data_IF_827333793033
#
_entry.id   IF_827333793033
#
_cell.length_a   1.000
_cell.length_b   1.000
_cell.length_c   1.000
_cell.angle_alpha   90.00
_cell.angle_beta   90.00
_cell.angle_gamma   90.00
#
_symmetry.space_group_name_H-M   'P 1'
#
loop_
_entity.id
_entity.type
_entity.pdbx_description
1 polymer ?
#
# COMPACT_ATOMS: atom_id res chain seq x y z
N UNK A 1 -15.21 16.76 72.77
CA UNK A 1 -16.90 17.10 73.07
C UNK A 1 -17.78 16.00 72.64
N UNK A 2 -18.80 14.92 73.01
CA UNK A 2 -19.81 14.42 72.64
C UNK A 2 -20.47 14.75 71.32
N UNK A 3 -20.28 13.36 70.81
CA UNK A 3 -21.08 12.35 70.54
C UNK A 3 -22.46 12.28 70.64
N UNK A 4 -23.44 12.00 69.96
CA UNK A 4 -25.09 11.37 70.15
C UNK A 4 -25.86 12.29 68.74
N UNK A 5 -26.61 11.18 68.29
CA UNK A 5 -26.88 10.05 68.25
C UNK A 5 -28.06 9.58 66.78
N UNK A 6 -27.85 9.18 65.70
CA UNK A 6 -28.89 7.90 65.51
C UNK A 6 -30.32 7.96 64.72
N UNK A 7 -30.48 7.23 63.60
CA UNK A 7 -30.81 7.16 63.07
C UNK A 7 -31.18 5.48 61.97
N UNK A 8 -31.19 4.34 61.89
CA UNK A 8 -31.39 3.10 60.90
C UNK A 8 -32.85 2.98 60.77
N UNK A 9 -33.03 2.71 59.54
CA UNK A 9 -34.40 1.86 59.40
C UNK A 9 -33.86 0.82 57.79
N UNK A 10 -34.07 0.28 57.78
CA UNK A 10 -33.66 -1.07 56.88
C UNK A 10 -35.56 -0.92 56.24
N UNK A 11 -35.18 -1.58 54.98
CA UNK A 11 -36.37 -1.96 54.06
C UNK A 11 -35.84 -2.69 52.65
N UNK A 12 -35.10 -4.26 52.64
CA UNK A 12 -35.73 -5.02 52.02
C UNK A 12 -36.18 -5.34 50.29
N UNK A 13 -34.52 -5.54 50.15
CA UNK A 13 -34.96 -6.49 48.54
C UNK A 13 -35.81 -7.42 48.53
N UNK A 14 -36.88 -6.87 47.36
CA UNK A 14 -37.71 -8.23 46.56
C UNK A 14 -37.28 -8.17 45.36
N UNK A 15 -36.63 -9.25 44.62
CA UNK A 15 -36.78 -10.16 43.68
C UNK A 15 -38.03 -10.89 43.48
N UNK A 16 -38.59 -9.84 42.12
CA UNK A 16 -39.41 -10.18 41.28
C UNK A 16 -39.11 -11.16 39.91
N UNK A 17 -39.04 -11.90 39.94
CA UNK A 17 -39.17 -12.84 38.82
C UNK A 17 -40.20 -12.75 37.41
N UNK A 18 -40.11 -11.76 36.77
CA UNK A 18 -40.70 -12.07 35.39
C UNK A 18 -40.24 -12.87 34.12
N UNK A 19 -40.54 -14.32 34.01
CA UNK A 19 -40.38 -15.19 33.12
C UNK A 19 -40.72 -14.49 31.80
N UNK A 20 -40.15 -13.71 30.97
CA UNK A 20 -39.76 -13.56 29.55
C UNK A 20 -39.47 -15.00 28.63
N UNK A 21 -40.59 -15.75 28.04
CA UNK A 21 -39.93 -16.70 27.28
C UNK A 21 -39.46 -15.60 26.17
N UNK A 22 -37.70 -15.75 26.00
CA UNK A 22 -37.39 -15.47 24.60
C UNK A 22 -37.45 -16.66 23.58
N UNK A 23 -38.03 -16.05 22.76
CA UNK A 23 -38.40 -16.35 21.33
C UNK A 23 -36.67 -16.60 20.79
N UNK A 24 -36.15 -17.34 20.41
CA UNK A 24 -34.96 -17.62 19.83
C UNK A 24 -34.94 -16.86 18.06
N UNK A 25 -35.02 -15.86 18.65
CA UNK A 25 -33.81 -15.13 17.35
C UNK A 25 -32.75 -15.72 16.95
N UNK A 26 -32.55 -16.79 16.36
CA UNK A 26 -30.81 -16.89 16.10
C UNK A 26 -30.28 -15.81 14.91
N UNK A 27 -29.43 -14.97 16.00
CA UNK A 27 -28.53 -13.87 15.46
C UNK A 27 -27.87 -15.17 15.30
N UNK A 28 -27.29 -15.50 13.47
CA UNK A 28 -26.10 -16.00 12.73
C UNK A 28 -25.55 -15.21 12.70
N UNK A 29 -24.28 -14.43 13.84
CA UNK A 29 -23.53 -13.69 13.94
C UNK A 29 -22.38 -14.70 13.87
N UNK A 30 -21.96 -15.32 12.66
CA UNK A 30 -20.65 -16.41 12.41
C UNK A 30 -19.66 -15.60 11.87
N UNK A 31 -19.18 -15.18 12.63
CA UNK A 31 -17.82 -14.37 12.10
C UNK A 31 -17.18 -15.46 10.63
N UNK A 32 -16.95 -14.07 10.09
CA UNK A 32 -16.45 -14.81 8.96
C UNK A 32 -15.21 -15.34 9.31
N UNK A 33 -14.58 -16.51 8.45
CA UNK A 33 -13.09 -17.26 8.35
C UNK A 33 -12.25 -16.59 7.77
N UNK A 34 -10.93 -16.43 8.25
CA UNK A 34 -10.22 -16.04 6.87
C UNK A 34 -9.91 -16.14 5.79
N UNK A 35 -10.53 -18.00 5.84
CA UNK A 35 -10.37 -18.25 4.28
C UNK A 35 -11.33 -17.30 3.39
N UNK A 36 -12.75 -17.09 4.22
CA UNK A 36 -13.67 -16.52 3.36
C UNK A 36 -13.21 -14.85 2.84
N UNK A 37 -12.91 -14.06 3.88
CA UNK A 37 -12.02 -13.09 4.02
C UNK A 37 -11.17 -12.94 2.79
N UNK A 38 -9.98 -13.88 2.75
CA UNK A 38 -9.27 -14.22 1.39
C UNK A 38 -10.16 -14.39 0.45
N UNK A 39 -11.15 -14.84 -0.01
CA UNK A 39 -11.95 -15.19 -1.00
C UNK A 39 -12.82 -14.05 -1.32
N UNK A 40 -13.03 -13.38 -0.63
CA UNK A 40 -13.35 -11.95 -0.84
C UNK A 40 -12.30 -11.46 -1.29
N UNK A 41 -11.62 -11.11 -1.07
CA UNK A 41 -10.35 -10.11 -1.32
C UNK A 41 -9.76 -10.12 -2.68
N UNK A 42 -9.59 -11.97 -3.13
CA UNK A 42 -9.47 -11.97 -4.50
C UNK A 42 -10.70 -11.44 -5.66
N UNK A 43 -12.08 -11.93 -4.78
CA UNK A 43 -12.98 -11.33 -5.34
C UNK A 43 -12.87 -10.38 -5.88
N UNK A 44 -12.89 -9.30 -5.01
CA UNK A 44 -13.32 -7.65 -5.46
C UNK A 44 -11.69 -6.75 -6.02
N UNK A 45 -10.78 -7.35 -5.44
CA UNK A 45 -9.70 -7.58 -6.42
C UNK A 45 -9.66 -7.65 -7.76
N UNK A 46 -10.23 -9.01 -8.18
CA UNK A 46 -10.79 -8.91 -9.24
C UNK A 46 -11.70 -8.38 -10.18
N UNK A 47 -12.91 -7.99 -9.61
CA UNK A 47 -13.55 -6.87 -9.90
C UNK A 47 -13.17 -5.40 -10.21
N UNK A 48 -11.91 -4.70 -9.83
CA UNK A 48 -11.75 -3.44 -9.83
C UNK A 48 -11.71 -3.22 -8.56
N UNK A 49 -12.45 -3.51 -7.90
CA UNK A 49 -13.34 -2.91 -6.67
C UNK A 49 -12.69 -2.49 -5.58
N UNK A 50 -11.59 -1.20 -5.59
CA UNK A 50 -10.84 -1.04 -4.52
C UNK A 50 -11.12 -0.46 -3.00
N UNK A 51 -12.41 -0.05 -3.34
CA UNK A 51 -12.79 -0.15 -1.76
C UNK A 51 -13.65 -1.03 -1.11
N UNK A 52 -13.94 -1.92 -1.50
CA UNK A 52 -14.10 -3.56 -1.11
C UNK A 52 -12.75 -3.68 -1.05
N UNK A 53 -11.76 -3.87 -1.71
CA UNK A 53 -10.83 -4.54 -1.27
C UNK A 53 -9.94 -3.71 0.24
N UNK A 54 -9.71 -2.41 -0.08
CA UNK A 54 -9.10 -2.17 1.21
C UNK A 54 -10.44 -2.19 2.91
N UNK A 55 -11.65 -1.89 2.57
CA UNK A 55 -12.38 -2.56 3.31
C UNK A 55 -11.83 -4.34 3.57
N UNK A 56 -12.06 -5.10 3.11
CA UNK A 56 -11.57 -6.44 3.27
C UNK A 56 -10.07 -6.76 4.14
N UNK A 57 -9.69 -6.04 3.51
CA UNK A 57 -7.97 -6.05 4.42
C UNK A 57 -7.98 -5.26 5.78
N UNK A 58 -8.87 -4.05 5.95
CA UNK A 58 -8.83 -3.38 7.53
C UNK A 58 -9.71 -4.97 7.92
N UNK A 59 -10.45 -5.73 7.50
CA UNK A 59 -11.18 -6.99 8.41
C UNK A 59 -10.25 -7.49 8.38
N UNK A 60 -9.30 -7.97 7.93
CA UNK A 60 -8.40 -9.09 7.90
C UNK A 60 -7.26 -8.46 9.19
N UNK A 61 -6.81 -7.21 9.10
CA UNK A 61 -5.88 -6.75 9.96
C UNK A 61 -6.95 -6.56 11.27
N UNK A 62 -8.10 -6.34 11.67
CA UNK A 62 -8.86 -6.07 13.12
C UNK A 62 -8.53 -7.57 13.68
N UNK A 63 -8.85 -8.53 12.85
CA UNK A 63 -9.55 -9.82 13.09
C UNK A 63 -7.82 -11.37 12.65
N UNK A 64 -7.07 -11.07 12.00
CA UNK A 64 -6.09 -11.53 11.72
C UNK A 64 -4.90 -10.98 11.10
N UNK A 65 -4.15 -10.19 12.24
CA UNK A 65 -3.20 -8.83 11.89
C UNK A 65 -1.95 -9.78 11.31
N UNK A 66 -1.44 -10.70 11.47
CA UNK A 66 -0.64 -11.87 10.66
C UNK A 66 -0.44 -11.88 9.58
N UNK A 67 -2.08 -12.52 9.04
CA UNK A 67 -2.75 -12.61 7.57
C UNK A 67 -2.69 -11.56 6.86
N UNK A 68 -2.99 -10.18 7.88
CA UNK A 68 -3.04 -8.98 6.85
C UNK A 68 -2.03 -8.39 6.21
N UNK A 69 -0.36 -8.29 7.70
CA UNK A 69 0.83 -8.21 6.77
C UNK A 69 1.00 -8.85 5.55
N UNK A 70 0.59 -10.55 5.76
CA UNK A 70 0.55 -11.07 4.38
C UNK A 70 0.00 -10.88 3.05
N UNK A 71 -1.22 -10.38 3.34
CA UNK A 71 -2.29 -10.05 2.03
C UNK A 71 -1.72 -9.11 1.94
N UNK A 72 -2.09 -8.14 2.37
CA UNK A 72 -1.48 -6.27 2.27
C UNK A 72 0.08 -6.58 1.05
N UNK A 73 0.69 -6.97 1.71
CA UNK A 73 2.01 -7.33 0.93
C UNK A 73 1.59 -7.97 -0.68
N UNK A 74 0.80 -8.91 -0.89
CA UNK A 74 0.52 -9.06 -2.13
C UNK A 74 -0.94 -8.76 -2.56
N UNK A 75 -1.43 -7.96 -2.19
CA UNK A 75 -1.94 -6.87 -3.03
C UNK A 75 -1.23 -5.57 -3.51
N UNK A 76 -0.40 -5.33 -2.80
CA UNK A 76 0.73 -4.40 -2.96
C UNK A 76 1.46 -5.21 -4.32
N UNK A 77 1.76 -6.19 -4.31
CA UNK A 77 2.75 -6.66 -5.19
C UNK A 77 2.11 -6.61 -6.38
N UNK A 78 0.90 -7.53 -6.13
CA UNK A 78 -0.20 -7.92 -7.39
C UNK A 78 -0.43 -6.53 -8.59
N UNK A 79 -0.21 -5.41 -7.46
CA UNK A 79 -0.35 -4.03 -8.19
C UNK A 79 0.48 -3.63 -8.81
N UNK A 80 2.16 -4.34 -8.44
CA UNK A 80 3.53 -3.37 -8.65
C UNK A 80 3.40 -4.65 -10.29
N UNK A 81 3.57 -5.86 -9.98
CA UNK A 81 3.18 -6.38 -11.09
C UNK A 81 2.71 -6.34 -12.25
N UNK A 82 1.72 -5.50 -12.07
CA UNK A 82 0.26 -5.54 -13.40
C UNK A 82 1.15 -3.97 -13.88
N UNK A 83 1.49 -3.20 -13.37
CA UNK A 83 1.78 -1.76 -13.72
C UNK A 83 2.83 -1.24 -14.02
N UNK A 84 3.77 -1.52 -13.08
CA UNK A 84 4.98 -1.15 -12.72
C UNK A 84 6.33 -2.49 -13.37
N UNK A 85 6.32 -3.78 -13.45
CA UNK A 85 7.13 -5.04 -13.19
C UNK A 85 7.33 -4.60 -14.60
N UNK A 86 8.92 -4.41 -14.92
CA UNK A 86 9.87 -4.40 -16.06
C UNK A 86 10.11 -6.23 -16.81
N UNK A 87 9.74 -6.29 -18.28
CA UNK A 87 9.82 -7.42 -18.35
C UNK A 87 11.17 -7.68 -19.47
N UNK A 88 11.79 -8.46 -18.39
CA UNK A 88 13.05 -8.36 -19.63
C UNK A 88 12.99 -9.42 -20.39
N UNK A 89 14.21 -9.51 -21.46
CA UNK A 89 13.50 -10.66 -22.48
C UNK A 89 15.44 -11.38 -22.97
N UNK A 90 14.82 -12.40 -23.05
CA UNK A 90 15.92 -13.40 -23.53
C UNK A 90 17.47 -13.77 -22.16
N UNK A 91 17.15 -12.64 -21.91
CA UNK A 91 18.23 -12.81 -20.22
C UNK A 91 18.26 -11.78 -19.03
N UNK A 92 18.12 -12.60 -17.76
CA UNK A 92 17.87 -11.88 -17.00
C UNK A 92 18.89 -10.13 -16.47
N UNK A 93 18.94 -9.23 -16.42
CA UNK A 93 19.63 -7.85 -15.74
C UNK A 93 20.44 -7.68 -15.37
N UNK A 94 21.16 -6.73 -15.07
CA UNK A 94 22.54 -6.92 -13.99
C UNK A 94 21.80 -6.50 -12.91
N UNK A 95 22.47 -6.59 -12.00
CA UNK A 95 22.18 -6.33 -10.48
C UNK A 95 21.50 -7.64 -9.49
N UNK A 96 21.56 -9.05 -9.70
CA UNK A 96 20.82 -9.66 -9.12
C UNK A 96 22.34 -10.17 -8.39
N UNK A 97 21.76 -11.02 -7.09
CA UNK A 97 22.97 -11.78 -6.74
C UNK A 97 23.79 -12.22 -7.55
N UNK A 98 25.43 -12.30 -6.82
CA UNK A 98 26.48 -13.04 -8.11
C UNK A 98 27.22 -14.52 -7.06
N UNK A 99 26.32 -14.80 -6.01
CA UNK A 99 26.50 -16.10 -5.09
C UNK A 99 25.51 -17.35 -5.58
N UNK A 100 25.83 -18.58 -4.26
CA UNK A 100 24.59 -19.13 -4.62
C UNK A 100 23.07 -19.15 -3.57
N UNK A 101 23.16 -17.61 -3.27
CA UNK A 101 21.72 -17.62 -2.73
C UNK A 101 20.61 -17.00 -3.46
N UNK A 102 20.59 -17.01 -4.79
CA UNK A 102 19.96 -16.64 -5.68
C UNK A 102 19.25 -18.08 -6.59
N UNK A 103 18.21 -17.92 -6.90
CA UNK A 103 17.57 -19.30 -8.07
C UNK A 103 16.58 -18.57 -9.09
N UNK A 104 16.91 -18.77 -10.08
CA UNK A 104 16.32 -18.78 -11.36
C UNK A 104 15.42 -19.69 -11.12
N UNK A 105 13.70 -19.80 -11.23
CA UNK A 105 12.57 -20.29 -11.29
C UNK A 105 12.15 -20.47 -12.54
N UNK A 106 12.89 -21.71 -13.47
CA UNK A 106 12.41 -21.88 -14.69
C UNK A 106 10.74 -22.98 -15.14
N UNK A 107 9.54 -22.43 -15.80
CA UNK A 107 8.54 -22.68 -15.68
C UNK A 107 8.57 -23.49 -17.07
N UNK A 108 8.05 -24.71 -16.80
CA UNK A 108 7.94 -25.52 -18.11
C UNK A 108 6.65 -25.14 -18.95
N UNK A 109 6.69 -26.13 -20.00
CA UNK A 109 5.28 -25.79 -21.29
C UNK A 109 5.50 -27.41 -22.04
N UNK A 110 4.25 -27.54 -21.98
CA UNK A 110 3.32 -29.05 -22.45
C UNK A 110 4.21 -29.27 -23.00
N UNK A 111 4.61 -30.52 -22.94
CA UNK A 111 5.26 -31.35 -23.41
C UNK A 111 3.95 -31.82 -24.93
N UNK A 112 4.73 -32.51 -26.03
CA UNK A 112 4.09 -33.28 -27.23
C UNK A 112 3.80 -35.26 -26.57
N UNK A 113 2.59 -34.98 -26.93
CA UNK A 113 2.13 -36.85 -26.99
C UNK A 113 3.45 -38.04 -27.04
N UNK A 114 4.42 -37.70 -27.65
CA UNK A 114 5.79 -39.07 -27.50
C UNK A 114 6.66 -38.53 -26.95
N UNK A 115 6.80 -36.98 -26.15
CA UNK A 115 7.66 -36.40 -25.05
C UNK A 115 8.22 -35.53 -25.43
N UNK A 116 8.47 -35.02 -26.68
CA UNK A 116 9.26 -34.28 -26.91
C UNK A 116 8.56 -32.96 -26.69
N UNK A 117 10.11 -31.71 -26.38
CA UNK A 117 9.58 -30.86 -26.33
C UNK A 117 9.29 -29.99 -27.49
N UNK A 118 8.55 -28.72 -27.02
CA UNK A 118 8.03 -27.76 -27.83
C UNK A 118 8.67 -26.55 -28.21
N UNK A 119 9.07 -26.00 -29.48
CA UNK A 119 10.03 -24.77 -29.35
C UNK A 119 9.75 -23.32 -28.20
N UNK A 120 8.94 -23.07 -27.66
CA UNK A 120 8.40 -22.80 -26.49
C UNK A 120 8.85 -23.10 -25.36
N UNK A 121 8.93 -24.38 -25.18
CA UNK A 121 9.92 -24.84 -23.60
C UNK A 121 11.67 -24.55 -24.24
N UNK A 122 11.81 -24.69 -25.53
CA UNK A 122 13.12 -24.26 -25.95
C UNK A 122 13.61 -23.49 -25.90
N UNK A 123 12.88 -22.60 -26.02
CA UNK A 123 13.10 -20.80 -25.79
C UNK A 123 13.21 -20.60 -24.21
N UNK A 124 12.09 -20.59 -24.11
CA UNK A 124 12.81 -20.52 -22.20
C UNK A 124 13.94 -21.47 -21.83
N UNK A 125 14.37 -21.96 -22.13
CA UNK A 125 15.52 -22.94 -21.92
C UNK A 125 16.80 -21.96 -22.58
N UNK A 126 16.90 -21.69 -23.46
CA UNK A 126 17.82 -20.56 -23.92
C UNK A 126 18.03 -19.05 -22.98
N UNK A 127 16.79 -18.25 -22.50
CA UNK A 127 16.68 -17.43 -21.81
C UNK A 127 17.21 -18.13 -20.18
N UNK A 128 16.95 -19.22 -20.28
CA UNK A 128 17.52 -19.79 -19.14
C UNK A 128 18.54 -19.87 -18.35
N UNK A 129 19.57 -20.64 -19.80
CA UNK A 129 20.95 -21.10 -19.74
C UNK A 129 21.58 -19.56 -20.03
N UNK A 130 21.37 -18.80 -21.10
CA UNK A 130 21.79 -16.95 -21.10
C UNK A 130 21.99 -16.62 -19.61
N UNK A 131 20.87 -16.48 -18.80
CA UNK A 131 20.72 -16.04 -17.60
C UNK A 131 21.68 -16.54 -16.27
N UNK A 132 21.90 -18.30 -16.56
CA UNK A 132 22.76 -19.20 -15.84
C UNK A 132 24.27 -19.15 -16.07
N UNK A 133 24.91 -18.36 -17.10
CA UNK A 133 25.85 -18.08 -17.77
C UNK A 133 26.68 -16.77 -17.00
N UNK A 134 25.58 -15.91 -17.51
CA UNK A 134 25.45 -14.57 -16.82
C UNK A 134 25.81 -14.52 -14.93
N UNK A 135 25.41 -15.34 -14.77
CA UNK A 135 25.21 -15.47 -12.68
C UNK A 135 25.13 -16.89 -12.45
N UNK A 136 26.98 -17.41 -12.57
CA UNK A 136 27.55 -18.46 -12.69
C UNK A 136 27.66 -19.24 -11.53
N UNK A 137 27.11 -18.84 -10.18
CA UNK A 137 27.09 -19.41 -8.83
C UNK A 137 25.17 -19.53 -8.91
N UNK A 138 24.55 -18.63 -9.44
CA UNK A 138 22.87 -19.37 -9.17
C UNK A 138 22.35 -20.03 -9.52
N UNK A 139 21.28 -21.12 -8.63
CA UNK A 139 20.98 -22.32 -9.42
C UNK A 139 19.74 -21.97 -10.19
N UNK A 140 19.48 -23.02 -11.20
CA UNK A 140 18.32 -23.03 -12.04
C UNK A 140 17.39 -23.79 -11.55
N UNK A 141 16.42 -23.44 -10.75
CA UNK A 141 15.38 -24.70 -10.70
C UNK A 141 14.29 -24.53 -11.48
N UNK A 142 13.78 -25.98 -12.53
CA UNK A 142 12.91 -26.10 -13.59
C UNK A 142 11.74 -27.10 -12.91
N UNK A 143 10.89 -26.42 -13.70
CA UNK A 143 9.76 -27.12 -12.68
C UNK A 143 8.48 -27.21 -13.78
N UNK A 144 7.88 -28.70 -13.94
CA UNK A 144 6.76 -29.32 -14.29
C UNK A 144 6.84 -31.12 -14.41
N UNK A 145 5.59 -31.31 -13.97
CA UNK A 145 5.51 -33.08 -13.55
C UNK A 145 4.72 -33.47 -14.32
N UNK A 146 4.16 -32.90 -15.77
CA UNK A 146 2.51 -33.61 -16.40
C UNK A 146 3.74 -34.57 -17.35
N UNK A 147 3.58 -36.09 -17.06
CA UNK A 147 4.00 -37.38 -17.79
C UNK A 147 3.33 -36.99 -19.22
N UNK A 148 4.45 -37.42 -19.93
CA UNK A 148 3.71 -37.55 -21.75
C UNK A 148 4.98 -38.69 -22.34
N UNK A 149 4.46 -39.66 -22.76
CA UNK A 149 5.37 -40.58 -23.06
C UNK A 149 6.24 -41.34 -21.81
N UNK A 150 6.58 -41.45 -20.54
CA UNK A 150 7.24 -41.13 -19.62
C UNK A 150 8.38 -40.54 -19.95
N UNK A 151 7.97 -39.38 -19.69
CA UNK A 151 9.13 -38.25 -19.90
C UNK A 151 8.09 -37.47 -18.30
N UNK A 152 8.68 -36.22 -17.90
CA UNK A 152 8.06 -34.92 -17.57
C UNK A 152 8.76 -33.36 -18.18
N UNK A 153 8.39 -32.39 -18.02
CA UNK A 153 8.84 -31.35 -18.10
C UNK A 153 9.88 -30.90 -17.56
N UNK A 154 10.17 -31.10 -16.54
CA UNK A 154 11.29 -31.24 -15.54
C UNK A 154 12.53 -32.19 -15.94
N UNK A 155 12.33 -33.56 -16.38
CA UNK A 155 13.47 -34.07 -16.51
C UNK A 155 13.92 -33.56 -17.84
N UNK A 156 12.69 -33.28 -19.17
CA UNK A 156 13.51 -32.70 -20.42
C UNK A 156 13.87 -31.73 -20.34
N UNK A 157 13.51 -30.69 -19.08
CA UNK A 157 14.74 -29.05 -19.00
C UNK A 157 15.83 -29.27 -18.59
N UNK A 158 15.94 -30.30 -17.60
CA UNK A 158 17.08 -30.60 -16.84
C UNK A 158 17.94 -30.89 -18.06
N UNK A 159 17.53 -32.49 -18.79
CA UNK A 159 18.51 -33.29 -19.59
C UNK A 159 19.38 -31.75 -20.48
N UNK A 160 18.26 -31.17 -21.65
CA UNK A 160 18.57 -30.32 -22.44
C UNK A 160 19.82 -29.26 -21.58
N UNK A 161 19.60 -28.36 -20.47
CA UNK A 161 20.25 -27.76 -20.28
C UNK A 161 21.22 -28.34 -19.61
N UNK A 162 21.69 -29.42 -19.21
CA UNK A 162 23.08 -30.62 -18.86
C UNK A 162 23.79 -30.84 -20.50
N UNK A 163 23.02 -30.89 -21.52
CA UNK A 163 23.64 -30.59 -22.54
C UNK A 163 24.04 -29.97 -23.34
N UNK A 164 23.44 -28.70 -22.44
CA UNK A 164 23.91 -27.32 -23.19
C UNK A 164 25.27 -26.60 -22.31
N UNK A 165 25.95 -27.64 -21.46
CA UNK A 165 26.47 -27.41 -20.79
C UNK A 165 26.29 -26.41 -19.17
N UNK A 166 25.36 -26.53 -18.95
CA UNK A 166 24.90 -26.30 -18.01
C UNK A 166 25.60 -27.18 -16.20
N UNK A 167 26.40 -26.62 -15.77
CA UNK A 167 26.35 -27.91 -14.36
C UNK A 167 25.11 -28.73 -13.76
N UNK A 168 25.16 -29.90 -13.73
CA UNK A 168 24.30 -30.28 -13.26
C UNK A 168 24.30 -29.80 -11.84
N UNK A 169 24.86 -30.06 -10.81
CA UNK A 169 24.68 -29.58 -9.68
C UNK A 169 24.33 -28.75 -9.31
N UNK A 170 24.21 -27.37 -9.92
CA UNK A 170 23.17 -25.89 -10.27
C UNK A 170 21.63 -26.34 -10.56
N UNK A 171 21.71 -27.27 -11.08
CA UNK A 171 19.64 -27.64 -11.64
C UNK A 171 19.10 -28.51 -10.51
N UNK A 172 18.06 -27.55 -10.32
CA UNK A 172 17.51 -28.57 -8.93
C UNK A 172 15.98 -28.90 -10.16
N UNK A 173 15.71 -30.14 -9.78
CA UNK A 173 14.07 -29.88 -10.78
C UNK A 173 12.67 -30.90 -9.87
N UNK A 174 12.12 -29.54 -9.92
CA UNK A 174 10.70 -30.74 -9.54
C UNK A 174 9.65 -30.98 -10.77
N UNK A 175 9.29 -32.11 -10.85
CA UNK A 175 9.10 -33.10 -11.66
C UNK A 175 7.74 -33.99 -11.29
N UNK A 176 6.93 -33.47 -10.28
CA UNK A 176 6.03 -33.71 -9.50
C UNK A 176 4.55 -33.43 -10.00
N UNK A 177 4.50 -31.84 -9.87
CA UNK A 177 3.26 -30.93 -10.11
C UNK A 177 2.94 -31.61 -11.63
N UNK A 178 1.30 -31.07 -10.96
CA UNK A 178 0.21 -31.28 -12.35
C UNK A 178 -0.02 -29.92 -13.11
N UNK A 179 0.15 -29.19 -11.98
CA UNK A 179 -0.62 -27.79 -12.58
C UNK A 179 0.46 -26.72 -11.53
N UNK A 180 -0.20 -25.13 -12.49
CA UNK A 180 0.72 -24.14 -11.57
C UNK A 180 0.92 -23.73 -10.30
N UNK A 181 -0.16 -24.35 -9.73
CA UNK A 181 -0.32 -24.11 -8.13
C UNK A 181 0.89 -24.58 -7.55
N UNK A 182 0.34 -25.96 -7.88
CA UNK A 182 1.51 -27.08 -7.24
C UNK A 182 3.45 -27.07 -7.51
N UNK A 183 3.33 -26.37 -9.12
CA UNK A 183 4.43 -26.33 -9.16
C UNK A 183 4.91 -25.34 -8.64
N UNK A 184 4.57 -24.11 -7.72
CA UNK A 184 4.90 -23.33 -6.82
C UNK A 184 5.30 -23.76 -5.53
N UNK A 185 4.13 -24.64 -4.84
CA UNK A 185 4.37 -24.82 -3.77
C UNK A 185 5.58 -26.12 -3.81
N UNK A 186 5.52 -27.01 -4.57
CA UNK A 186 6.63 -27.74 -4.78
C UNK A 186 8.46 -27.90 -4.99
N UNK A 187 7.58 -26.30 -5.57
CA UNK A 187 9.40 -25.45 -5.84
C UNK A 187 9.90 -25.10 -4.47
N UNK A 188 8.76 -24.14 -3.66
CA UNK A 188 9.42 -23.77 -2.48
C UNK A 188 9.75 -25.09 -1.27
N UNK A 189 8.97 -26.48 -1.75
CA UNK A 189 9.43 -27.12 -0.49
C UNK A 189 10.68 -27.37 -0.70
N UNK A 190 10.84 -27.64 -1.93
CA UNK A 190 12.02 -27.98 -2.86
C UNK A 190 13.38 -27.45 -2.22
N UNK A 191 13.34 -26.02 -1.95
CA UNK A 191 13.82 -24.62 -1.39
C UNK A 191 14.18 -24.89 -0.23
N UNK A 192 13.14 -24.78 0.78
CA UNK A 192 13.33 -24.66 1.83
C UNK A 192 13.70 -25.98 2.94
N UNK A 193 13.75 -27.31 2.34
CA UNK A 193 14.14 -28.48 2.52
C UNK A 193 15.56 -29.03 1.84
N UNK A 194 15.98 -28.93 0.88
CA UNK A 194 17.46 -28.91 0.77
C UNK A 194 18.11 -27.87 -0.07
N UNK A 195 18.01 -26.63 -0.08
CA UNK A 195 18.44 -25.67 -0.39
C UNK A 195 18.81 -24.32 0.59
N UNK A 196 19.27 -24.50 2.27
CA UNK A 196 18.65 -23.40 3.05
C UNK A 196 19.78 -22.03 2.71
N UNK A 197 19.94 -21.80 2.00
CA UNK A 197 21.55 -21.13 1.80
C UNK A 197 20.52 -20.12 0.65
N UNK A 198 19.35 -20.46 -0.50
CA UNK A 198 18.55 -19.50 -1.10
C UNK A 198 17.89 -18.52 -0.63
N UNK A 199 17.80 -17.68 -0.57
CA UNK A 199 16.88 -16.38 -0.47
C UNK A 199 16.46 -15.79 -1.17
N UNK A 200 16.82 -15.80 -2.61
CA UNK A 200 15.71 -15.06 -3.29
C UNK A 200 15.56 -15.70 -4.65
N UNK A 201 14.68 -15.95 -5.39
CA UNK A 201 13.96 -15.65 -6.81
C UNK A 201 13.82 -14.93 -7.46
N UNK A 202 14.03 -15.46 -8.92
CA UNK A 202 13.40 -14.46 -10.21
C UNK A 202 12.98 -15.86 -10.96
N UNK A 203 12.13 -15.45 -11.57
CA UNK A 203 10.93 -16.06 -12.98
C UNK A 203 11.88 -16.03 -14.51
N UNK A 204 11.63 -17.42 -14.71
CA UNK A 204 12.15 -17.53 -16.26
C UNK A 204 10.86 -17.79 -16.85
N UNK A 205 10.18 -17.64 -17.72
CA UNK A 205 9.18 -18.27 -18.59
C UNK A 205 8.55 -17.35 -20.14
N UNK A 206 8.06 -17.54 -20.35
CA UNK A 206 7.47 -16.99 -21.86
C UNK A 206 7.17 -15.53 -21.51
N UNK A 207 7.31 -14.14 -21.98
CA UNK A 207 7.11 -12.89 -22.17
C UNK A 207 5.83 -13.03 -21.26
N UNK A 208 5.02 -13.31 -21.88
CA UNK A 208 3.23 -13.49 -21.75
C UNK A 208 2.87 -13.50 -20.92
N UNK A 209 3.48 -14.53 -20.27
CA UNK A 209 3.55 -15.54 -18.65
C UNK A 209 3.64 -15.11 -17.24
N UNK A 210 4.98 -14.32 -17.48
CA UNK A 210 5.56 -13.70 -16.58
C UNK A 210 4.98 -12.89 -15.27
N UNK A 211 4.13 -11.65 -15.94
CA UNK A 211 3.11 -11.65 -14.79
C UNK A 211 2.36 -12.72 -13.67
N UNK A 212 1.88 -13.20 -14.59
CA UNK A 212 0.63 -14.56 -13.47
C UNK A 212 1.66 -15.31 -12.89
N UNK A 213 3.01 -15.56 -13.33
CA UNK A 213 3.70 -16.67 -12.58
C UNK A 213 5.04 -15.98 -11.39
N UNK A 214 4.62 -14.37 -11.45
CA UNK A 214 5.12 -13.76 -10.21
C UNK A 214 4.23 -13.12 -9.30
N UNK A 215 2.92 -13.27 -9.64
CA UNK A 215 2.29 -13.17 -8.91
C UNK A 215 1.89 -14.51 -8.03
N UNK A 216 1.81 -15.20 -8.88
CA UNK A 216 1.62 -17.00 -7.77
C UNK A 216 2.62 -17.30 -7.34
N UNK A 217 3.78 -17.13 -7.55
CA UNK A 217 5.35 -17.48 -6.94
C UNK A 217 5.33 -16.24 -5.54
N UNK A 218 5.36 -15.26 -6.27
CA UNK A 218 5.25 -14.38 -4.63
C UNK A 218 4.49 -14.83 -3.90
N UNK A 219 3.37 -14.83 -4.03
CA UNK A 219 2.25 -15.38 -3.08
C UNK A 219 2.47 -16.46 -2.35
N UNK A 220 3.00 -17.68 -3.17
CA UNK A 220 3.51 -18.78 -2.39
C UNK A 220 4.25 -18.57 -1.60
N UNK A 221 5.35 -18.31 -1.90
CA UNK A 221 6.69 -17.96 -1.03
C UNK A 221 5.97 -17.00 0.59
N UNK A 222 5.55 -16.50 0.26
CA UNK A 222 4.76 -16.09 1.79
C UNK A 222 4.05 -17.06 2.10
N UNK A 223 3.05 -17.76 1.59
CA UNK A 223 2.12 -18.46 2.33
C UNK A 223 2.76 -19.75 2.65
N UNK A 224 3.83 -20.24 1.89
CA UNK A 224 5.09 -21.50 2.48
C UNK A 224 5.91 -21.11 3.31
N UNK A 225 6.46 -19.77 4.19
CA UNK A 225 7.30 -19.18 4.95
C UNK A 225 6.35 -19.51 6.44
N UNK A 226 5.17 -18.53 6.06
CA UNK A 226 3.95 -19.04 7.52
C UNK A 226 4.02 -20.66 7.68
N UNK A 227 3.70 -20.90 6.54
CA UNK A 227 3.12 -22.41 7.21
C UNK A 227 4.61 -23.19 7.52
N UNK A 228 5.81 -22.96 7.29
CA UNK A 228 6.96 -23.53 7.81
C UNK A 228 7.56 -23.01 8.59
N UNK A 229 7.14 -21.53 9.22
CA UNK A 229 7.39 -20.57 10.79
C UNK A 229 8.87 -19.98 9.89
N UNK A 230 8.91 -19.97 8.48
CA UNK A 230 10.55 -19.46 7.95
C UNK A 230 10.67 -17.96 7.25
N UNK A 231 11.40 -17.81 7.04
CA UNK A 231 11.33 -16.03 6.43
C UNK A 231 10.82 -16.78 4.86
N UNK A 232 10.26 -15.85 4.38
CA UNK A 232 10.17 -15.83 2.80
C UNK A 232 11.41 -15.77 2.04
N UNK A 233 11.65 -16.71 0.72
CA UNK A 233 12.38 -16.25 -0.32
C UNK A 233 12.30 -15.29 -0.91
N UNK A 234 12.79 -14.24 -1.11
CA UNK A 234 12.74 -12.80 -1.41
C UNK A 234 12.61 -13.08 -3.07
N UNK A 235 11.25 -12.20 -3.58
CA UNK A 235 10.72 -11.98 -4.96
C UNK A 235 11.63 -11.12 -5.51
N UNK A 236 12.69 -11.36 -6.43
CA UNK A 236 13.12 -10.39 -6.69
C UNK A 236 12.52 -9.98 -8.45
N UNK A 237 11.34 -9.77 -8.60
CA UNK A 237 10.89 -9.60 -9.83
C UNK A 237 11.53 -8.67 -10.98
N UNK A 238 12.10 -8.14 -10.58
CA UNK A 238 13.08 -6.87 -11.88
C UNK A 238 14.29 -7.84 -12.28
N UNK A 239 14.68 -9.28 -11.97
CA UNK A 239 15.61 -10.18 -12.36
C UNK A 239 14.48 -11.34 -13.15
N UNK A 240 13.14 -10.56 -13.54
CA UNK A 240 12.61 -11.97 -14.03
C UNK A 240 13.00 -11.68 -15.74
N UNK A 241 13.32 -12.92 -16.66
CA UNK A 241 13.01 -12.76 -17.65
C UNK A 241 12.21 -13.93 -18.91
N UNK A 242 12.01 -13.17 -19.81
CA UNK A 242 10.90 -13.80 -20.83
C UNK A 242 11.79 -14.02 -22.02
N UNK A 243 11.20 -15.31 -22.19
CA UNK A 243 11.11 -16.41 -24.06
C UNK A 243 10.14 -14.76 -24.78
N UNK A 244 10.42 -14.07 -25.57
CA UNK A 244 9.41 -13.22 -26.25
C UNK A 244 8.91 -14.69 -27.53
N UNK A 245 7.33 -14.21 -27.26
CA UNK A 245 6.25 -14.69 -28.57
C UNK A 245 5.87 -13.57 -29.38
N UNK A 246 6.04 -13.44 -30.22
CA UNK A 246 5.35 -12.52 -31.21
C UNK A 246 3.64 -13.14 -31.74
N UNK A 247 3.33 -13.81 -31.26
CA UNK A 247 1.72 -14.71 -31.91
C UNK A 247 1.23 -14.44 -30.51
N UNK A 248 1.70 -14.31 -29.32
CA UNK A 248 0.75 -14.11 -27.62
C UNK A 248 1.82 -13.20 -26.82
N UNK A 249 1.39 -11.94 -26.79
CA UNK A 249 1.71 -10.71 -26.15
C UNK A 249 1.69 -10.82 -24.28
N UNK A 250 0.08 -11.42 -23.95
CA UNK A 250 -0.48 -11.19 -23.01
C UNK A 250 -1.41 -12.24 -22.06
N UNK A 251 -1.70 -12.41 -20.88
CA UNK A 251 -2.85 -13.32 -20.66
C UNK A 251 -3.73 -12.74 -19.85
N UNK A 252 -5.14 -12.73 -20.19
CA UNK A 252 -6.07 -12.09 -19.26
C UNK A 252 -6.14 -12.12 -17.81
N UNK A 253 -6.47 -10.94 -17.34
CA UNK A 253 -6.38 -10.64 -15.97
C UNK A 253 -7.33 -11.36 -15.80
N UNK A 254 -8.28 -12.29 -15.85
CA UNK A 254 -9.21 -13.26 -15.25
C UNK A 254 -8.87 -14.75 -15.00
N UNK A 255 -7.32 -14.89 -15.92
CA UNK A 255 -6.45 -15.97 -15.57
C UNK A 255 -6.23 -16.11 -14.24
N UNK A 256 -5.37 -15.08 -13.65
CA UNK A 256 -4.79 -14.39 -12.65
C UNK A 256 -5.27 -14.76 -11.43
N UNK A 257 -6.13 -13.44 -11.72
CA UNK A 257 -7.69 -14.14 -10.54
C UNK A 257 -7.93 -15.31 -10.14
N UNK A 258 -8.70 -16.01 -11.33
CA UNK A 258 -8.60 -17.34 -10.99
C UNK A 258 -7.69 -18.15 -10.34
N UNK A 259 -6.73 -18.23 -10.49
CA UNK A 259 -5.33 -18.81 -9.72
C UNK A 259 -4.89 -18.24 -9.11
N UNK A 260 -5.49 -17.14 -8.19
CA UNK A 260 -4.99 -16.95 -7.06
C UNK A 260 -6.11 -17.51 -6.23
N UNK A 261 -7.37 -17.78 -6.59
CA UNK A 261 -8.30 -19.02 -5.16
C UNK A 261 -7.10 -20.28 -5.13
N UNK A 262 -6.76 -20.86 -6.03
CA UNK A 262 -6.05 -21.98 -6.13
C UNK A 262 -4.93 -21.81 -5.77
N UNK A 263 -3.90 -20.73 -5.69
CA UNK A 263 -2.45 -20.43 -4.51
C UNK A 263 -3.43 -19.80 -3.48
N UNK A 264 -4.10 -19.08 -2.93
CA UNK A 264 -4.21 -19.36 -1.68
C UNK A 264 -5.06 -20.54 -0.81
N UNK A 265 -5.43 -21.70 -1.41
CA UNK A 265 -6.46 -22.78 -1.27
C UNK A 265 -7.79 -22.35 -0.74
N UNK A 266 -8.55 -21.80 -0.93
CA UNK A 266 -9.91 -20.65 -0.77
C UNK A 266 -10.86 -21.36 -1.92
N UNK A 267 -11.81 -21.63 -1.52
CA UNK A 267 -13.03 -21.70 -2.72
C UNK A 267 -13.11 -20.59 -3.16
N UNK A 268 -13.59 -20.35 -4.50
CA UNK A 268 -14.05 -19.32 -5.39
C UNK A 268 -15.33 -17.95 -5.21
N UNK A 269 -15.17 -16.55 -4.50
CA UNK A 269 -16.61 -16.15 -4.33
C UNK A 269 -17.12 -15.55 -5.27
N UNK A 270 -18.32 -15.14 -5.54
CA UNK A 270 -18.87 -14.99 -7.09
C UNK A 270 -20.18 -14.03 -6.26
N UNK A 271 -20.22 -12.84 -7.43
CA UNK A 271 -21.52 -11.99 -7.57
C UNK A 271 -21.88 -11.63 -5.65
N UNK A 272 -20.88 -11.36 -5.17
CA UNK A 272 -20.41 -9.95 -4.03
C UNK A 272 -20.87 -8.60 -4.25
N UNK A 273 -21.54 -8.04 -3.59
CA UNK A 273 -22.01 -6.66 -3.79
C UNK A 273 -21.26 -5.78 -3.54
N UNK A 274 -20.72 -4.63 -4.35
CA UNK A 274 -19.81 -3.85 -4.54
C UNK A 274 -20.12 -2.49 -3.71
N UNK A 275 -19.37 -1.94 -2.94
CA UNK A 275 -19.52 -0.82 -2.41
C UNK A 275 -20.44 -0.01 -3.37
N UNK A 276 -21.39 1.16 -2.96
CA UNK A 276 -22.06 1.82 -3.77
C UNK A 276 -21.51 3.37 -2.94
N UNK A 277 -20.51 4.28 -3.07
CA UNK A 277 -20.39 5.73 -2.91
C UNK A 277 -22.05 6.40 -2.86
N UNK A 278 -21.71 6.86 -1.50
CA UNK A 278 -23.37 7.49 -1.17
C UNK A 278 -23.45 9.11 -0.38
N UNK A 279 -21.96 9.45 -0.02
CA UNK A 279 -22.01 10.99 0.38
C UNK A 279 -20.43 10.87 0.79
N UNK A 280 -20.11 12.29 1.06
CA UNK A 280 -18.64 13.06 1.26
C UNK A 280 -19.19 13.57 2.66
N UNK A 281 -17.65 12.94 3.80
CA UNK A 281 -17.85 14.13 5.15
C UNK A 281 -16.37 14.82 4.33
N UNK A 282 -16.65 15.93 4.86
CA UNK A 282 -15.78 17.08 5.07
C UNK A 282 -15.12 17.38 6.29
N UNK A 283 -14.06 17.00 6.42
CA UNK A 283 -13.39 18.26 7.78
C UNK A 283 -12.15 18.40 7.38
N UNK A 284 -11.83 19.33 8.53
CA UNK A 284 -9.95 20.35 8.41
C UNK A 284 -10.96 22.45 8.88
N UNK A 285 -10.54 22.83 8.34
CA UNK A 285 -10.44 24.36 8.80
C UNK A 285 -11.86 24.95 7.59
N UNK A 286 -12.16 25.99 8.10
CA UNK A 286 -13.27 27.04 7.27
C UNK A 286 -13.18 28.05 7.27
N UNK A 287 -11.47 28.35 8.58
CA UNK A 287 -11.26 30.02 8.79
C UNK A 287 -9.53 30.01 7.69
N UNK A 288 -9.05 30.51 7.17
CA UNK A 288 -7.87 30.29 6.98
C UNK A 288 -6.84 31.97 6.66
N UNK A 289 -5.87 32.26 6.67
CA UNK A 289 -4.85 33.27 7.05
C UNK A 289 -4.60 33.37 5.40
N UNK A 290 -4.33 35.03 4.77
CA UNK A 290 -3.46 34.90 3.58
C UNK A 290 -2.70 34.12 3.25
N UNK A 291 -2.52 33.69 2.36
CA UNK A 291 -1.00 32.58 1.45
C UNK A 291 -1.23 31.42 2.05
N UNK A 292 -2.28 31.40 3.63
CA UNK A 292 -2.31 29.77 4.06
C UNK A 292 -3.06 28.42 3.36
N UNK A 293 -2.23 27.36 2.98
CA UNK A 293 -2.77 26.04 2.34
C UNK A 293 -3.91 25.65 2.83
N UNK A 294 -4.67 25.05 1.89
CA UNK A 294 -5.90 24.51 2.40
C UNK A 294 -5.63 23.47 2.95
N UNK A 295 -6.40 23.16 4.40
CA UNK A 295 -6.49 21.78 5.16
C UNK A 295 -7.58 21.52 5.08
N UNK A 296 -7.98 20.45 4.22
CA UNK A 296 -9.48 19.85 4.27
C UNK A 296 -8.96 18.11 3.87
N UNK A 297 -9.87 17.67 4.60
CA UNK A 297 -9.87 15.83 4.53
C UNK A 297 -11.15 15.83 3.89
N UNK A 298 -10.99 14.97 2.91
CA UNK A 298 -12.05 14.54 2.51
C UNK A 298 -12.52 12.79 2.50
N UNK A 299 -13.59 12.38 3.43
CA UNK A 299 -13.75 10.91 3.48
C UNK A 299 -15.46 11.04 2.86
N UNK A 300 -15.17 9.28 2.13
CA UNK A 300 -16.01 9.08 1.14
C UNK A 300 -17.02 7.69 2.27
N UNK A 301 -18.49 8.19 2.33
CA UNK A 301 -18.68 7.25 3.16
C UNK A 301 -20.14 6.13 1.92
N UNK A 302 -19.88 5.08 2.19
CA UNK A 302 -20.82 3.81 1.41
C UNK A 302 -22.15 3.48 1.84
N UNK A 303 -22.32 2.83 1.25
CA UNK A 303 -24.19 2.06 1.44
C UNK A 303 -23.90 1.04 2.61
N UNK A 304 -22.56 0.39 2.47
CA UNK A 304 -22.52 -0.54 3.54
C UNK A 304 -22.22 -0.10 4.91
N UNK A 305 -21.61 1.83 5.33
CA UNK A 305 -21.49 2.54 6.41
C UNK A 305 -19.63 2.51 6.60
N UNK A 306 -19.01 1.55 5.54
CA UNK A 306 -17.71 1.75 5.30
C UNK A 306 -17.61 3.48 5.35
N UNK A 307 -15.90 3.87 5.45
CA UNK A 307 -15.76 5.22 5.90
C UNK A 307 -14.29 5.00 5.16
N UNK A 308 -13.98 6.01 4.03
CA UNK A 308 -12.14 5.73 3.76
C UNK A 308 -12.32 7.18 2.74
N UNK A 309 -10.88 7.60 3.85
CA UNK A 309 -10.19 8.48 3.32
C UNK A 309 -9.93 8.82 1.60
N UNK A 310 -10.64 9.82 0.74
CA UNK A 310 -10.16 9.91 -0.65
C UNK A 310 -9.59 11.19 -0.73
N UNK A 311 -9.01 11.77 -0.06
CA UNK A 311 -8.43 13.78 0.12
C UNK A 311 -7.51 13.75 -1.18
N UNK A 312 -6.74 12.74 -1.50
CA UNK A 312 -5.91 12.62 -2.80
C UNK A 312 -6.04 12.10 -3.42
N UNK A 313 -7.56 11.95 -3.58
CA UNK A 313 -8.38 11.10 -5.35
C UNK A 313 -9.16 12.17 -5.69
N UNK A 314 -9.28 13.56 -4.82
CA UNK A 314 -10.43 14.25 -4.77
C UNK A 314 -10.38 15.31 -5.91
N UNK A 315 -11.25 15.97 -6.77
CA UNK A 315 -10.60 16.92 -7.01
C UNK A 315 -11.00 18.42 -6.13
N UNK A 316 -10.61 19.45 -5.76
CA UNK A 316 -10.43 20.43 -4.85
C UNK A 316 -10.76 21.65 -5.81
N UNK A 317 -11.89 22.26 -5.51
CA UNK A 317 -11.55 23.76 -6.62
C UNK A 317 -12.20 24.74 -6.08
N UNK A 318 -11.83 26.02 -6.79
CA UNK A 318 -12.60 27.51 -5.86
C UNK A 318 -11.64 27.74 -4.90
N UNK A 319 -10.51 27.32 -4.06
CA UNK A 319 -10.08 28.14 -2.99
C UNK A 319 -8.77 28.46 -3.90
N UNK A 320 -8.86 30.14 -3.52
CA UNK A 320 -7.59 31.06 -3.71
C UNK A 320 -7.01 31.13 -2.39
N UNK A 321 -5.96 31.14 -2.17
CA UNK A 321 -5.05 31.57 -0.97
C UNK A 321 -4.78 33.08 -0.60
N UNK A 322 -4.79 33.29 -2.11
CA UNK A 322 -4.59 35.15 -2.56
C UNK A 322 -5.63 36.16 -2.27
N UNK A 323 -6.43 35.87 -2.15
CA UNK A 323 -7.73 36.74 -1.72
C UNK A 323 -8.83 36.34 -0.50
N UNK A 324 -8.86 37.54 -0.05
CA UNK A 324 -9.05 38.19 1.44
C UNK A 324 -10.46 37.64 0.90
N UNK A 325 -11.83 37.23 1.63
CA UNK A 325 -12.82 36.94 2.05
C UNK A 325 -13.60 35.68 1.82
N UNK A 326 -14.74 35.62 1.67
CA UNK A 326 -15.99 34.61 1.83
C UNK A 326 -15.39 33.74 0.35
N UNK A 327 -14.76 32.36 0.41
CA UNK A 327 -14.78 31.45 -0.93
C UNK A 327 -15.68 30.59 -0.84
N UNK A 328 -16.31 29.66 -2.07
CA UNK A 328 -17.20 28.53 -2.09
C UNK A 328 -16.08 27.81 -2.89
N UNK A 329 -16.23 26.71 -2.20
CA UNK A 329 -14.70 25.47 -2.84
C UNK A 329 -15.87 24.59 -3.30
N UNK A 330 -15.29 23.85 -4.14
CA UNK A 330 -16.63 22.88 -4.89
C UNK A 330 -15.03 21.54 -4.46
N UNK A 331 -15.48 20.55 -3.83
CA UNK A 331 -15.32 19.51 -3.70
C UNK A 331 -15.79 18.09 -4.49
N UNK A 332 -15.04 17.82 -5.53
CA UNK A 332 -15.76 16.67 -6.50
C UNK A 332 -15.19 15.16 -6.14
N UNK A 333 -15.87 14.09 -6.03
CA UNK A 333 -15.63 12.65 -5.90
C UNK A 333 -15.94 11.68 -7.26
N UNK A 334 -15.38 10.59 -7.34
CA UNK A 334 -16.22 10.10 -8.60
C UNK A 334 -15.41 8.57 -8.23
N UNK A 335 -16.32 7.33 -8.09
CA UNK A 335 -16.15 6.10 -8.10
C UNK A 335 -17.44 5.13 -8.33
N UNK A 336 -16.86 4.39 -9.31
CA UNK A 336 -17.41 3.26 -10.08
C UNK A 336 -19.12 3.97 -10.69
N UNK A 337 -18.40 5.20 -11.33
CA UNK A 337 -19.57 6.02 -12.26
C UNK A 337 -20.21 6.66 -11.41
N UNK A 338 -20.17 6.63 -10.49
CA UNK A 338 -21.05 8.00 -9.11
C UNK A 338 -20.32 9.17 -8.94
N UNK A 339 -20.76 10.26 -9.30
CA UNK A 339 -20.03 11.38 -8.71
C UNK A 339 -20.94 12.12 -7.41
N UNK A 340 -20.58 12.75 -6.44
CA UNK A 340 -20.49 13.33 -5.38
C UNK A 340 -19.59 14.56 -6.00
N UNK A 341 -20.74 15.83 -5.55
CA UNK A 341 -20.18 17.44 -5.51
C UNK A 341 -20.66 17.70 -4.18
N UNK A 342 -19.66 18.59 -3.37
CA UNK A 342 -20.17 18.81 -1.99
C UNK A 342 -19.21 20.51 -1.82
N UNK A 343 -20.08 21.29 -1.80
CA UNK A 343 -19.61 22.44 -1.71
C UNK A 343 -19.08 23.12 -0.06
N UNK A 344 -18.77 23.64 0.24
CA UNK A 344 -18.10 23.92 1.64
C UNK A 344 -17.94 25.71 1.66
N UNK A 345 -18.31 26.63 2.49
CA UNK A 345 -17.69 27.94 3.05
C UNK A 345 -16.78 28.08 3.44
N UNK A 346 -15.40 28.66 3.02
CA UNK A 346 -14.47 29.51 4.21
C UNK A 346 -14.04 30.54 3.54
N UNK A 347 -13.55 31.23 4.71
CA UNK A 347 -12.99 32.67 4.59
C UNK A 347 -11.67 33.10 4.48
N UNK A 348 -10.83 33.73 3.84
CA UNK A 348 -9.48 33.95 4.11
C UNK A 348 -9.29 35.28 4.74
N UNK A 349 -8.56 35.35 5.89
CA UNK A 349 -9.02 36.73 6.21
C UNK A 349 -7.94 36.99 6.36
N UNK A 350 -7.83 38.69 6.84
CA UNK A 350 -6.39 39.52 6.57
C UNK A 350 -5.21 39.20 7.53
N UNK A 351 -3.41 39.26 7.41
CA UNK A 351 -2.94 39.17 8.17
C UNK A 351 -3.14 39.89 9.51
N UNK A 352 -2.73 39.69 10.67
CA UNK A 352 -2.87 40.14 11.74
C UNK A 352 -1.66 39.84 12.89
N UNK A 353 -1.48 40.92 13.47
CA UNK A 353 -0.05 39.82 14.66
C UNK A 353 -0.84 38.63 15.64
N UNK A 354 -1.49 38.87 15.54
CA UNK A 354 -2.51 37.96 16.83
C UNK A 354 -2.72 36.53 15.80
N UNK A 355 -3.25 36.84 14.89
CA UNK A 355 -3.36 35.28 13.94
C UNK A 355 -1.95 34.81 13.19
N UNK A 356 -1.08 35.72 13.40
CA UNK A 356 0.75 34.98 13.21
C UNK A 356 1.23 34.31 14.38
N UNK A 357 1.14 35.07 15.65
CA UNK A 357 1.37 34.49 16.66
C UNK A 357 0.65 33.49 16.55
N UNK A 358 -0.37 33.13 16.41
CA UNK A 358 -1.23 31.65 16.19
C UNK A 358 -0.62 30.66 14.84
N UNK A 359 -0.15 31.15 13.80
CA UNK A 359 0.13 30.40 12.87
C UNK A 359 1.45 29.87 12.87
N UNK A 360 2.07 30.75 14.07
CA UNK A 360 3.80 30.20 14.30
C UNK A 360 4.12 28.82 15.34
N UNK A 361 2.47 28.80 15.82
CA UNK A 361 2.38 27.75 16.76
C UNK A 361 2.11 26.56 16.10
N UNK A 362 0.71 26.54 14.83
CA UNK A 362 0.27 25.96 14.22
C UNK A 362 1.82 25.55 13.13
N UNK A 363 2.36 26.34 12.56
CA UNK A 363 3.56 25.71 11.57
C UNK A 363 4.57 24.90 12.36
N UNK A 364 4.78 25.30 13.76
CA UNK A 364 5.65 24.14 14.55
C UNK A 364 4.92 22.62 14.98
N UNK A 365 3.57 22.68 14.86
CA UNK A 365 3.05 21.49 15.40
C UNK A 365 2.59 20.59 13.81
N UNK A 366 2.43 21.39 12.57
CA UNK A 366 2.86 20.81 11.43
C UNK A 366 3.96 20.24 11.23
N UNK A 367 4.87 20.38 11.95
CA UNK A 367 6.48 19.93 12.08
C UNK A 367 7.22 20.48 10.98
N UNK A 368 6.95 22.15 10.57
CA UNK A 368 7.14 22.81 9.42
C UNK A 368 8.85 23.59 10.02
N UNK A 369 9.15 23.68 11.26
CA UNK A 369 10.55 23.78 11.53
C UNK A 369 11.10 23.07 12.35
N UNK A 370 12.21 22.68 12.19
CA UNK A 370 13.27 21.50 12.47
C UNK A 370 14.00 21.64 13.42
N UNK A 371 13.73 22.92 14.51
CA UNK A 371 14.63 22.87 15.54
C UNK A 371 13.68 23.43 16.61
N UNK A 372 13.35 23.29 17.91
CA UNK A 372 12.18 23.51 18.48
C UNK A 372 12.53 24.97 19.56
N UNK A 373 13.64 25.31 19.23
CA UNK A 373 13.97 27.01 19.75
C UNK A 373 13.74 28.14 18.48
N UNK A 374 13.21 27.82 17.14
CA UNK A 374 12.30 28.72 16.24
C UNK A 374 11.49 29.04 16.64
N UNK A 375 10.49 28.34 17.15
CA UNK A 375 8.69 28.88 17.42
C UNK A 375 8.96 29.70 18.25
N UNK A 376 10.00 29.70 19.59
CA UNK A 376 10.41 30.10 20.38
C UNK A 376 11.16 31.38 20.31
N UNK A 377 11.61 31.34 19.50
CA UNK A 377 12.36 32.96 18.86
C UNK A 377 11.32 34.18 18.07
N UNK A 378 10.70 33.15 17.17
CA UNK A 378 9.55 34.10 16.78
C UNK A 378 8.53 34.20 17.54
N UNK A 379 8.07 33.65 18.21
CA UNK A 379 7.20 33.93 19.36
C UNK A 379 7.52 35.02 19.88
N UNK A 380 8.83 35.13 20.82
CA UNK A 380 9.36 35.98 21.38
C UNK A 380 9.43 37.40 20.43
N UNK A 381 9.93 37.32 19.14
CA UNK A 381 9.57 38.86 18.38
C UNK A 381 8.00 39.26 18.11
N UNK A 382 6.97 38.23 18.36
CA UNK A 382 5.89 38.93 17.56
C UNK A 382 5.33 39.16 19.00
N UNK A 383 5.80 38.59 20.10
CA UNK A 383 5.12 39.43 21.55
C UNK A 383 5.91 40.79 21.20
N UNK A 384 6.94 41.04 21.40
CA UNK A 384 7.55 42.42 21.25
C UNK A 384 6.22 43.38 20.33
N UNK A 385 6.02 42.71 19.10
CA UNK A 385 5.47 43.84 18.22
C UNK A 385 4.24 43.75 18.71
N UNK A 386 3.38 43.21 18.77
CA UNK A 386 2.07 43.02 19.72
C UNK A 386 1.90 44.22 20.67
N UNK A 387 3.13 44.21 21.68
CA UNK A 387 2.89 45.35 22.80
C UNK A 387 3.59 46.96 22.16
N UNK A 388 4.24 46.55 21.35
CA UNK A 388 4.42 48.15 20.00
C UNK A 388 3.09 48.76 19.32
N UNK A 389 2.63 47.53 18.84
CA UNK A 389 0.98 48.02 17.95
C UNK A 389 0.24 48.41 19.31
N UNK A 390 0.00 47.88 20.54
CA UNK A 390 -0.49 48.40 21.38
C UNK A 390 -0.68 49.82 22.43
N UNK A 391 0.86 49.85 22.41
CA UNK A 391 1.34 51.25 22.54
C UNK A 391 1.60 52.52 21.85
N UNK A 392 1.10 51.77 20.42
CA UNK A 392 0.99 53.14 19.26
C UNK A 392 2.06 53.90 18.82
N UNK A 393 3.55 52.68 19.24
CA UNK A 393 4.44 53.02 18.54
C UNK A 393 5.49 52.56 17.26
N UNK A 394 4.30 52.79 16.13
CA UNK A 394 4.51 52.88 14.85
C UNK A 394 6.21 52.38 14.35
N UNK A 395 7.07 53.51 14.55
CA UNK A 395 8.13 53.92 14.03
C UNK A 395 8.76 52.11 14.36
N UNK A 396 8.83 51.94 16.18
CA UNK A 396 9.51 50.96 16.37
C UNK A 396 8.25 49.94 15.77
N UNK A 397 7.22 49.44 15.84
CA UNK A 397 6.51 48.38 15.40
C UNK A 397 6.81 48.04 13.76
N UNK A 398 7.10 48.96 12.75
CA UNK A 398 7.58 48.66 11.04
C UNK A 398 9.36 48.31 11.14
N UNK A 399 10.07 49.19 12.22
CA UNK A 399 11.47 48.69 12.61
C UNK A 399 11.32 47.23 13.05
N UNK A 400 10.69 46.82 13.69
CA UNK A 400 10.64 45.22 14.29
C UNK A 400 10.09 44.09 13.17
N UNK A 401 9.13 44.64 12.55
CA UNK A 401 8.74 43.89 11.25
C UNK A 401 9.54 43.32 10.56
N UNK A 402 10.41 44.52 10.25
CA UNK A 402 11.62 44.44 9.13
C UNK A 402 12.95 43.48 9.49
N UNK A 403 12.84 43.74 10.62
CA UNK A 403 13.46 42.75 11.98
C UNK A 403 12.90 41.41 11.82
N UNK A 404 12.28 41.20 11.43
CA UNK A 404 11.17 39.91 11.95
C UNK A 404 11.37 38.92 10.42
N UNK A 405 11.24 39.83 9.43
CA UNK A 405 11.74 39.58 7.60
C UNK A 405 13.48 38.95 8.08
N UNK A 406 14.32 39.35 8.56
CA UNK A 406 15.89 38.61 8.42
C UNK A 406 15.91 38.08 9.37
N UNK A 407 15.10 37.98 10.36
CA UNK A 407 14.72 36.15 11.11
C UNK A 407 14.54 35.15 10.25
N UNK A 408 13.80 35.77 9.44
CA UNK A 408 12.81 34.33 8.84
C UNK A 408 13.89 34.18 7.93
N UNK A 409 14.61 34.73 6.91
CA UNK A 409 15.49 34.80 5.85
C UNK A 409 16.78 33.86 6.73
N UNK A 410 16.90 34.32 7.90
CA UNK A 410 18.22 33.59 8.69
C UNK A 410 18.04 32.40 8.97
N UNK A 411 16.25 31.70 9.45
CA UNK A 411 15.99 30.60 9.56
C UNK A 411 15.84 29.70 8.11
N UNK A 412 15.44 30.00 7.35
CA UNK A 412 15.68 29.47 5.99
C UNK A 412 16.85 29.25 5.57
N UNK A 413 17.65 30.59 5.58
CA UNK A 413 19.15 29.71 5.06
C UNK A 413 19.52 28.89 6.01
N UNK A 414 19.52 28.86 7.07
CA UNK A 414 20.30 27.96 7.78
C UNK A 414 19.38 26.47 8.16
N UNK A 415 18.38 26.51 6.86
CA UNK A 415 17.91 25.11 6.76
C UNK A 415 17.23 24.52 8.25
N UNK A 416 16.35 25.35 8.75
CA UNK A 416 15.73 25.80 10.05
C UNK A 416 14.10 25.55 9.93
N UNK A 417 13.63 25.98 9.14
CA UNK A 417 12.23 26.36 8.70
C UNK A 417 12.10 25.65 7.09
N UNK A 418 11.12 25.15 6.69
CA UNK A 418 10.68 24.85 5.36
C UNK A 418 10.21 26.23 5.14
N UNK A 419 10.52 25.63 3.20
CA UNK A 419 10.26 26.53 2.36
C UNK A 419 9.00 27.23 2.46
N UNK A 420 7.99 26.24 2.76
CA UNK A 420 6.17 26.86 3.02
C UNK A 420 6.37 27.89 4.23
N UNK A 421 6.32 27.37 5.42
CA UNK A 421 6.84 28.51 6.58
C UNK A 421 7.15 29.69 6.31
N UNK A 422 8.41 29.66 5.22
CA UNK A 422 9.39 31.10 5.41
C UNK A 422 8.36 31.80 4.65
N UNK A 423 7.99 31.14 2.83
CA UNK A 423 7.05 31.61 2.34
C UNK A 423 5.29 32.42 2.99
N UNK A 424 5.02 31.41 3.57
CA UNK A 424 3.69 32.11 4.25
C UNK A 424 3.94 33.16 5.60
N UNK A 425 5.15 32.94 6.10
CA UNK A 425 5.21 33.93 7.42
C UNK A 425 5.79 35.51 6.91
N UNK A 426 6.67 35.31 5.62
CA UNK A 426 7.28 36.88 5.61
C UNK A 426 6.21 37.39 4.01
N UNK A 427 5.20 36.77 3.22
CA UNK A 427 4.72 37.44 3.08
C UNK A 427 2.98 38.00 3.78
N UNK A 428 2.94 37.25 4.96
CA UNK A 428 2.18 37.56 5.88
C UNK A 428 2.25 39.20 6.58
N UNK A 429 3.80 39.00 7.05
CA UNK A 429 4.85 39.87 7.31
C UNK A 429 4.91 41.51 6.61
N UNK A 430 5.26 41.21 5.11
CA UNK A 430 5.15 41.75 3.85
C UNK A 430 3.93 42.64 3.76
N UNK A 431 2.92 41.92 4.34
CA UNK A 431 1.29 42.47 3.97
C UNK A 431 0.78 43.54 5.43
N UNK A 432 1.51 43.12 6.55
CA UNK A 432 1.66 44.12 7.52
C UNK A 432 2.36 45.30 7.29
N UNK A 433 3.38 45.12 6.78
CA UNK A 433 4.05 46.01 6.70
C UNK A 433 3.53 47.52 5.52
N UNK A 434 3.04 46.91 4.38
CA UNK A 434 1.94 47.72 3.53
C UNK A 434 0.80 48.37 4.43
N UNK A 435 0.47 47.64 5.11
CA UNK A 435 -1.05 48.19 6.14
C UNK A 435 -0.91 49.45 7.09
N UNK A 436 0.94 49.55 7.07
CA UNK A 436 0.90 50.34 8.50
C UNK A 436 1.64 51.42 7.56
#
# INVERSE_FOLDING_TARGET
>A
MKKIHMMFISTLLIIGFLSFSTVSAESHNTQESLDERISELIYYYGEEARTDVIRTLDLIDEEYPEDYRIWNSVIDQWDWIENEMEENLNVAPDGLPEDDSHVFVVLGFALDSNGEMRDELIGRLEVALNSAEKYPNAYVLVTGGVEKNGWTEGDRMHDWLVDHGLSEDRIIVENESSNTVENASNSFEILYNQYEDIDSFSMITSQYHLKRSSIFYYTMSQLKAKELEKSSIEFLGKGNAGWYREDKTEEPFSLKVRGMYQIAGVEESNDLPISQLEQLDIQGDHEYILHEKLNVNVYAEYDNGYQRDVTELSEVTGFDPTVIGNQEINIRYEENGKTINKHINVSVEAPSLDNLQLQVQNLHDDGEFFDDHVARSLEVHLAALKRFEETEQNEKLLKHLNSFQNLLEYQRDEELISDYAYDFLMRNTEYLLEEL
#
